data_IF_759798411684
#
_entry.id   IF_759798411684
#
_cell.length_a   1.000
_cell.length_b   1.000
_cell.length_c   1.000
_cell.angle_alpha   90.00
_cell.angle_beta   90.00
_cell.angle_gamma   90.00
#
_symmetry.space_group_name_H-M   'P 1'
#
loop_
_entity.id
_entity.type
_entity.pdbx_description
1 polymer ?
#
# COMPACT_ATOMS: atom_id res chain seq x y z
N UNK A 1 11.83 -6.09 -11.07
CA UNK A 1 11.44 -4.76 -11.85
C UNK A 1 13.24 -3.72 -11.86
N UNK A 2 13.56 -2.91 -12.69
CA UNK A 2 14.48 -1.97 -12.42
C UNK A 2 13.77 -0.47 -12.76
N UNK A 3 14.41 0.46 -12.14
CA UNK A 3 13.75 1.98 -12.90
C UNK A 3 14.80 2.02 -14.26
N UNK A 4 13.89 2.37 -15.08
CA UNK A 4 14.30 2.99 -16.36
C UNK A 4 14.70 4.31 -16.90
N UNK A 5 13.63 5.20 -16.10
CA UNK A 5 13.92 6.26 -15.97
C UNK A 5 13.83 6.97 -14.19
N UNK A 6 15.13 7.18 -13.76
CA UNK A 6 15.38 8.09 -12.24
C UNK A 6 14.56 9.38 -12.07
N UNK A 7 14.41 9.95 -13.25
CA UNK A 7 14.12 11.26 -12.79
C UNK A 7 12.17 11.37 -13.26
N UNK A 8 11.90 10.52 -14.20
CA UNK A 8 10.54 10.61 -14.66
C UNK A 8 9.68 9.18 -14.39
N UNK A 9 8.02 9.91 -14.09
CA UNK A 9 7.27 8.82 -14.12
C UNK A 9 6.81 9.06 -15.50
N UNK A 10 6.09 7.77 -15.99
CA UNK A 10 5.17 8.05 -17.18
C UNK A 10 4.31 8.91 -17.02
N UNK A 11 3.83 9.41 -18.30
CA UNK A 11 2.95 10.27 -18.20
C UNK A 11 1.77 9.37 -18.60
N UNK A 12 0.86 9.09 -17.73
CA UNK A 12 -0.31 8.07 -17.38
C UNK A 12 -1.56 8.57 -18.39
N UNK A 13 -1.87 9.61 -18.35
CA UNK A 13 -2.84 10.13 -18.89
C UNK A 13 -2.95 10.20 -20.26
N UNK A 14 -1.76 10.29 -21.22
CA UNK A 14 -1.80 9.64 -22.55
C UNK A 14 -2.13 8.02 -22.88
N UNK A 15 -2.44 7.59 -21.74
CA UNK A 15 -3.30 6.14 -22.08
C UNK A 15 -4.75 5.60 -21.65
N UNK A 16 -5.07 4.52 -21.95
CA UNK A 16 -6.73 4.11 -21.78
C UNK A 16 -6.53 3.27 -20.94
N UNK A 17 -5.57 2.55 -20.41
CA UNK A 17 -5.50 1.38 -19.86
C UNK A 17 -4.96 2.20 -18.10
N UNK A 18 -5.53 1.70 -17.25
CA UNK A 18 -4.98 1.84 -15.74
C UNK A 18 -4.03 2.03 -15.20
N UNK A 19 -3.09 2.67 -14.83
CA UNK A 19 -2.09 2.25 -14.31
C UNK A 19 -2.32 2.64 -12.72
N UNK A 20 -1.55 1.17 -11.77
CA UNK A 20 -1.42 1.18 -10.60
C UNK A 20 0.22 1.96 -10.12
N UNK A 21 0.07 2.44 -8.93
CA UNK A 21 1.52 3.01 -8.92
C UNK A 21 1.66 2.79 -6.80
N UNK A 22 2.76 2.99 -6.98
CA UNK A 22 3.20 2.60 -5.46
C UNK A 22 3.74 4.15 -4.81
N UNK A 23 3.60 4.49 -3.57
CA UNK A 23 3.73 5.10 -2.73
C UNK A 23 4.43 4.68 -1.20
N UNK A 24 5.32 5.54 -0.77
CA UNK A 24 5.80 5.11 1.12
C UNK A 24 4.71 6.26 1.71
N UNK A 25 4.57 7.63 0.93
CA UNK A 25 3.65 8.58 1.69
C UNK A 25 2.84 9.52 0.92
N UNK A 26 2.09 10.08 1.45
CA UNK A 26 0.76 10.96 0.85
C UNK A 26 1.34 11.49 0.00
N UNK A 27 2.63 12.40 0.07
CA UNK A 27 3.19 13.09 -1.06
C UNK A 27 3.11 12.07 -2.45
N UNK A 28 3.91 11.62 -2.38
CA UNK A 28 4.15 10.31 -3.25
C UNK A 28 3.15 10.07 -3.90
N UNK A 29 1.98 9.42 -3.05
CA UNK A 29 0.42 9.22 -3.64
C UNK A 29 -0.02 10.17 -4.69
N UNK A 30 -0.20 11.59 -3.85
CA UNK A 30 -0.84 12.64 -4.76
C UNK A 30 0.03 12.68 -6.29
N UNK A 31 1.37 13.04 -6.37
CA UNK A 31 2.01 12.94 -7.45
C UNK A 31 1.79 12.19 -8.38
N UNK A 32 1.64 10.56 -8.18
CA UNK A 32 1.14 9.52 -9.18
C UNK A 32 -0.11 9.93 -9.31
N UNK A 33 -0.78 10.18 -8.93
CA UNK A 33 -1.86 10.68 -8.91
C UNK A 33 -2.12 11.99 -10.22
N UNK A 34 -1.65 12.88 -9.68
CA UNK A 34 -1.14 14.10 -10.50
C UNK A 34 -0.56 13.74 -11.88
N UNK A 35 -0.37 13.09 -12.06
CA UNK A 35 0.50 11.86 -13.25
C UNK A 35 -0.46 11.42 -13.60
N UNK A 36 -1.61 10.68 -13.68
CA UNK A 36 -3.07 9.74 -14.10
C UNK A 36 -2.68 8.41 -13.59
N UNK A 37 -2.59 7.93 -12.31
CA UNK A 37 -2.33 7.00 -11.75
C UNK A 37 -3.97 6.81 -11.17
N UNK A 38 -4.27 5.54 -11.68
CA UNK A 38 -5.77 5.20 -11.62
C UNK A 38 -6.43 4.58 -10.38
N UNK A 39 -5.32 4.17 -9.53
CA UNK A 39 -5.09 2.94 -8.00
C UNK A 39 -3.84 3.52 -7.83
N UNK A 40 -3.34 3.43 -6.29
CA UNK A 40 -2.23 3.59 -5.42
C UNK A 40 -1.93 2.11 -4.77
N UNK A 41 -0.99 2.06 -4.25
CA UNK A 41 -0.36 1.16 -3.61
C UNK A 41 0.08 1.49 -2.47
N UNK A 42 0.45 0.84 -1.64
CA UNK A 42 2.11 0.69 -0.60
C UNK A 42 2.99 0.15 -1.37
N UNK A 43 4.14 0.74 -1.53
CA UNK A 43 5.47 0.37 -1.89
C UNK A 43 5.72 -1.65 -0.58
N UNK A 44 5.66 -0.61 0.35
CA UNK A 44 6.19 -1.66 1.40
C UNK A 44 7.66 -2.62 1.10
N UNK A 45 7.74 -3.27 1.10
CA UNK A 45 9.60 -4.62 0.99
C UNK A 45 8.80 -5.94 0.58
N UNK A 46 9.04 -5.34 -0.95
CA UNK A 46 8.43 -6.93 -1.81
C UNK A 46 9.20 -8.11 -1.66
N UNK A 47 8.51 -9.27 -1.37
CA UNK A 47 9.38 -10.66 -1.32
C UNK A 47 10.02 -10.97 0.01
N UNK A 48 9.92 -9.95 1.04
CA UNK A 48 10.73 -10.23 2.53
C UNK A 48 9.82 -10.97 3.06
N UNK A 49 8.46 -11.15 2.85
CA UNK A 49 7.50 -12.05 4.02
C UNK A 49 7.09 -10.65 5.25
N UNK A 50 7.69 -9.98 5.43
CA UNK A 50 7.56 -8.76 6.52
C UNK A 50 6.57 -7.85 6.08
N UNK A 51 5.67 -7.43 6.87
CA UNK A 51 4.77 -6.40 6.25
C UNK A 51 4.98 -5.08 6.80
N UNK A 52 6.15 -4.97 7.82
CA UNK A 52 6.16 -3.91 8.45
C UNK A 52 5.97 -2.35 7.71
N UNK A 53 6.70 -2.73 6.32
CA UNK A 53 6.48 -1.29 5.97
C UNK A 53 5.49 -0.84 4.88
N UNK A 54 4.56 -2.17 4.71
CA UNK A 54 3.37 -1.84 4.06
C UNK A 54 2.64 -1.03 5.39
N UNK A 55 2.76 -1.20 6.43
CA UNK A 55 2.24 -0.84 7.74
C UNK A 55 2.65 0.32 7.62
N UNK A 56 3.82 0.67 8.00
CA UNK A 56 4.70 2.27 7.98
C UNK A 56 4.15 2.83 6.81
N UNK A 57 4.16 2.44 5.34
CA UNK A 57 3.33 3.35 4.17
C UNK A 57 1.64 3.40 4.75
N UNK A 58 1.12 3.18 4.82
CA UNK A 58 -0.34 2.74 5.10
C UNK A 58 -0.69 3.80 6.11
N UNK A 59 -0.03 3.74 7.34
CA UNK A 59 -0.48 5.21 8.49
C UNK A 59 0.33 6.07 7.85
N UNK A 60 1.57 6.31 7.32
CA UNK A 60 1.83 7.43 6.67
C UNK A 60 1.11 8.29 5.93
N UNK A 61 0.26 7.58 5.21
CA UNK A 61 -0.93 8.10 3.84
C UNK A 61 -1.84 8.30 5.18
N UNK A 62 -2.54 7.52 5.73
CA UNK A 62 -3.91 7.73 6.48
C UNK A 62 -3.79 8.92 7.47
N UNK A 63 -2.77 8.63 7.79
CA UNK A 63 -2.20 10.38 9.45
C UNK A 63 -2.64 11.27 8.74
N UNK A 64 -1.59 11.09 7.30
CA UNK A 64 -1.24 13.05 6.74
C UNK A 64 -2.48 13.27 6.15
N UNK A 65 -3.46 12.39 5.42
CA UNK A 65 -5.14 12.63 5.38
C UNK A 65 -5.85 13.18 6.37
N UNK A 66 -5.80 12.69 7.66
CA UNK A 66 -6.66 12.41 8.89
C UNK A 66 -5.91 14.34 9.08
N UNK A 67 -4.62 14.19 9.27
CA UNK A 67 -3.98 15.90 9.21
C UNK A 67 -4.65 17.21 8.37
N UNK A 68 -4.62 16.81 7.14
CA UNK A 68 -4.87 17.58 6.13
C UNK A 68 -6.69 18.07 6.27
N UNK A 69 -7.78 17.08 6.65
CA UNK A 69 -8.85 17.39 7.07
C UNK A 69 -9.37 18.41 8.09
N UNK A 70 -8.04 18.57 8.97
CA UNK A 70 -8.35 19.30 10.31
C UNK A 70 -7.80 21.00 10.11
N UNK A 71 -6.86 21.10 8.91
CA UNK A 71 -6.18 22.24 8.78
C UNK A 71 -7.29 23.23 7.85
N UNK A 72 -6.67 24.89 8.61
CA UNK A 72 -7.55 25.77 8.38
C UNK A 72 -7.41 26.44 6.51
N UNK A 73 -8.07 26.57 5.82
CA UNK A 73 -8.17 26.45 4.36
C UNK A 73 -6.40 27.26 3.96
N UNK A 74 -6.32 28.82 4.81
CA UNK A 74 -5.22 29.15 4.64
C UNK A 74 -3.65 28.53 4.41
N UNK A 75 -3.55 27.41 5.00
CA UNK A 75 -2.49 26.24 5.50
C UNK A 75 -2.54 25.20 4.92
N UNK A 76 -3.85 25.06 3.59
CA UNK A 76 -3.17 24.13 2.53
C UNK A 76 -2.07 24.17 1.56
N UNK A 77 -2.06 25.84 1.19
CA UNK A 77 -0.97 25.85 0.06
C UNK A 77 0.53 25.92 0.92
N UNK A 78 0.55 26.14 1.76
CA UNK A 78 2.13 25.55 2.62
C UNK A 78 2.05 23.98 2.93
N UNK A 79 0.90 23.36 2.71
CA UNK A 79 1.27 21.68 3.54
C UNK A 79 1.13 21.25 1.74
N UNK A 80 0.66 21.65 0.59
CA UNK A 80 0.93 21.52 -0.51
C UNK A 80 2.41 21.64 -1.00
N UNK A 81 2.94 22.03 -0.81
CA UNK A 81 4.44 22.83 -0.72
C UNK A 81 5.17 21.88 -0.18
N UNK A 82 4.76 21.81 0.74
CA UNK A 82 5.67 20.58 1.99
C UNK A 82 5.92 19.40 1.44
N UNK A 83 4.61 18.57 0.93
CA UNK A 83 4.31 17.22 0.45
C UNK A 83 5.06 17.06 -0.76
N UNK A 84 5.17 18.37 -1.60
CA UNK A 84 5.34 18.31 -2.68
C UNK A 84 4.26 17.56 -4.36
N UNK A 85 3.18 18.31 -3.20
CA UNK A 85 1.80 17.64 -4.10
C UNK A 85 0.96 18.95 -4.81
N UNK A 86 0.30 18.23 -6.07
CA UNK A 86 -0.50 19.42 -6.63
C UNK A 86 -1.89 19.82 -5.82
N UNK A 87 -1.68 21.23 -5.25
CA UNK A 87 -2.32 21.40 -4.84
C UNK A 87 -3.90 21.28 -4.60
N UNK A 88 -4.99 20.96 -5.68
CA UNK A 88 -6.24 20.79 -6.16
C UNK A 88 -6.28 19.24 -5.12
N UNK A 89 -5.92 18.86 -5.09
CA UNK A 89 -5.68 17.11 -4.53
C UNK A 89 -5.66 17.52 -3.08
N UNK A 90 -4.84 17.90 -2.45
CA UNK A 90 -5.01 18.60 -1.16
C UNK A 90 -6.31 18.98 -1.06
N UNK A 91 -6.81 20.23 -1.69
CA UNK A 91 -8.27 20.77 -1.66
C UNK A 91 -9.23 19.61 -1.58
N UNK A 92 -9.02 18.74 -2.78
CA UNK A 92 -9.89 17.74 -2.35
C UNK A 92 -9.95 16.52 -1.18
N UNK A 93 -8.70 16.36 -0.88
CA UNK A 93 -8.53 15.98 0.76
C UNK A 93 -8.88 16.58 1.38
N UNK A 94 -9.17 17.44 1.78
CA UNK A 94 -9.93 18.47 2.69
C UNK A 94 -11.14 18.38 2.97
N UNK A 95 -11.26 18.15 1.58
CA UNK A 95 -13.16 18.39 1.37
C UNK A 95 -13.78 16.66 1.55
N UNK A 96 -12.65 16.13 0.96
CA UNK A 96 -13.41 14.21 1.06
C UNK A 96 -12.84 13.34 2.16
N UNK A 97 -11.90 13.44 2.79
CA UNK A 97 -11.26 12.74 3.32
C UNK A 97 -10.49 11.33 3.18
N UNK A 98 -10.26 11.41 1.43
CA UNK A 98 -9.91 9.95 0.72
C UNK A 98 -9.47 10.63 0.05
N UNK A 99 -8.65 9.64 -0.36
CA UNK A 99 -7.80 9.99 -2.22
C UNK A 99 -9.06 9.47 -3.45
N UNK A 100 -8.84 10.14 -4.44
CA UNK A 100 -9.79 10.35 -5.61
C UNK A 100 -9.44 8.94 -6.10
N UNK A 101 -8.69 8.02 -5.74
CA UNK A 101 -8.28 6.44 -6.53
C UNK A 101 -8.45 5.40 -5.32
N UNK A 102 -8.79 4.36 -5.06
CA UNK A 102 -8.42 3.07 -4.66
C UNK A 102 -6.80 3.07 -3.76
N UNK A 103 -6.55 2.98 -2.69
CA UNK A 103 -5.57 2.83 -1.93
C UNK A 103 -5.39 1.21 -1.13
N UNK A 104 -5.07 0.08 -1.97
CA UNK A 104 -4.20 -1.17 -1.52
C UNK A 104 -3.27 -1.07 -0.65
N UNK A 105 -2.95 -2.54 -0.01
CA UNK A 105 -1.65 -2.46 0.90
C UNK A 105 -0.64 -3.81 -0.30
N UNK A 106 0.57 -3.68 -0.21
CA UNK A 106 1.02 -4.18 -1.03
C UNK A 106 2.86 -4.30 -0.50
N UNK A 107 3.00 -5.55 -0.17
CA UNK A 107 4.60 -5.81 0.39
C UNK A 107 4.71 -6.54 1.71
N UNK A 108 5.48 -7.65 1.93
CA UNK A 108 5.36 -8.43 2.77
C UNK A 108 4.31 -9.21 3.45
N UNK A 109 2.85 -9.22 2.30
CA UNK A 109 1.60 -10.04 2.91
C UNK A 109 2.17 -11.41 2.91
N UNK A 110 2.00 -11.64 3.92
CA UNK A 110 1.97 -13.56 3.87
C UNK A 110 1.31 -14.38 4.50
N UNK A 111 0.07 -13.89 5.56
CA UNK A 111 -0.44 -14.37 6.05
C UNK A 111 -2.01 -13.69 6.29
N UNK A 112 -3.13 -14.68 6.37
CA UNK A 112 -4.31 -14.10 6.23
C UNK A 112 -4.59 -13.07 7.47
N UNK A 113 -3.72 -13.00 9.18
CA UNK A 113 -3.68 -12.04 9.78
C UNK A 113 -3.02 -10.65 9.31
N UNK A 114 -2.03 -10.74 8.31
CA UNK A 114 -1.21 -9.93 8.01
C UNK A 114 -2.47 -9.16 6.78
N UNK A 115 -3.22 -9.82 6.04
CA UNK A 115 -4.52 -9.01 4.76
C UNK A 115 -5.37 -8.71 5.86
N UNK A 116 -6.01 -9.23 6.96
CA UNK A 116 -6.88 -8.30 7.52
C UNK A 116 -6.41 -7.01 8.33
N UNK A 117 -5.13 -7.31 9.07
CA UNK A 117 -4.36 -5.64 9.26
C UNK A 117 -4.70 -4.78 8.59
N UNK A 118 -4.16 -5.22 7.57
CA UNK A 118 -4.22 -3.99 6.28
C UNK A 118 -5.67 -3.67 6.04
N UNK A 119 -6.31 -4.20 6.24
CA UNK A 119 -7.97 -4.11 5.58
C UNK A 119 -8.02 -3.14 6.55
N UNK A 120 -7.72 -3.76 8.63
CA UNK A 120 -8.10 -2.62 9.70
C UNK A 120 -7.46 -1.36 9.26
N UNK A 121 -6.36 -1.11 9.29
CA UNK A 121 -5.86 0.03 8.73
C UNK A 121 -5.75 1.31 7.59
N UNK A 122 -7.20 0.86 7.00
CA UNK A 122 -7.55 1.54 5.86
C UNK A 122 -6.95 1.09 4.68
N UNK A 123 -6.79 0.38 4.16
CA UNK A 123 -6.70 -0.62 3.23
C UNK A 123 -7.81 -0.84 2.29
N UNK A 124 -8.09 -0.47 1.06
CA UNK A 124 -9.79 -0.72 0.23
C UNK A 124 -8.99 -2.65 -0.18
N UNK A 125 -8.40 -3.08 -0.26
CA UNK A 125 -7.60 -4.08 -0.97
C UNK A 125 -6.15 -4.21 -0.74
N UNK A 126 -5.95 -5.92 -0.88
CA UNK A 126 -4.15 -6.30 -0.59
C UNK A 126 -4.24 -6.77 -1.88
N UNK A 127 -2.74 -6.55 -2.74
CA UNK A 127 -1.79 -7.35 -3.33
C UNK A 127 -0.85 -8.57 -2.79
N UNK A 128 -0.71 -9.97 -3.11
CA UNK A 128 -0.13 -11.13 -2.46
C UNK A 128 0.17 -11.35 -3.98
N UNK A 129 1.88 -11.92 -3.77
CA UNK A 129 2.73 -12.65 -4.63
C UNK A 129 3.45 -13.69 -4.11
N UNK A 130 4.52 -13.07 -3.23
CA UNK A 130 5.35 -14.42 -2.68
C UNK A 130 5.03 -15.06 -1.57
N UNK A 131 4.00 -14.56 -0.49
CA UNK A 131 3.52 -14.83 0.17
C UNK A 131 2.69 -16.43 -0.08
N UNK A 132 2.27 -16.16 -1.12
CA UNK A 132 0.60 -17.33 -1.66
C UNK A 132 2.47 -18.43 -2.12
N UNK A 133 2.89 -17.64 -3.65
CA UNK A 133 3.32 -18.94 -3.98
C UNK A 133 4.71 -19.59 -3.79
N UNK A 134 5.68 -18.95 -2.47
CA UNK A 134 6.41 -18.82 -1.89
C UNK A 134 6.07 -20.48 -0.28
N UNK A 135 5.23 -20.32 -0.19
CA UNK A 135 4.08 -21.33 1.01
C UNK A 135 4.18 -23.16 0.10
N UNK A 136 3.70 -24.02 1.11
CA UNK A 136 3.70 -25.33 1.49
C UNK A 136 2.57 -25.60 0.62
N UNK A 137 1.74 -24.65 0.80
CA UNK A 137 0.57 -25.36 -0.44
C UNK A 137 -0.41 -23.83 -0.48
N UNK A 138 -0.11 -23.27 -1.79
CA UNK A 138 -0.46 -22.03 -2.00
C UNK A 138 -1.94 -21.94 -2.24
N UNK A 139 -2.76 -23.11 -2.76
CA UNK A 139 -3.80 -22.92 -2.77
C UNK A 139 -4.61 -22.84 -1.86
N UNK A 140 -4.45 -23.55 -0.52
CA UNK A 140 -5.03 -23.28 0.61
C UNK A 140 -5.03 -21.59 1.02
N UNK A 141 -3.68 -21.51 0.64
CA UNK A 141 -3.24 -20.01 1.46
C UNK A 141 -3.92 -19.22 0.64
N UNK A 142 -4.12 -19.14 -0.80
CA UNK A 142 -4.60 -18.02 -1.04
C UNK A 142 -5.97 -18.30 -1.11
N UNK A 143 -6.82 -19.09 -0.98
CA UNK A 143 -8.39 -19.00 -0.52
C UNK A 143 -8.56 -18.50 1.03
N UNK A 144 -7.22 -18.42 2.00
CA UNK A 144 -7.55 -17.93 3.20
C UNK A 144 -7.19 -16.71 3.36
N UNK A 145 -6.40 -16.06 2.21
CA UNK A 145 -5.82 -14.52 2.51
C UNK A 145 -7.17 -13.91 1.80
N UNK A 146 -8.12 -14.24 0.87
CA UNK A 146 -9.02 -13.96 0.02
C UNK A 146 -10.13 -14.17 1.25
N UNK A 147 -10.28 -14.60 2.25
CA UNK A 147 -11.28 -15.07 2.90
C UNK A 147 -11.61 -14.27 3.63
N UNK A 148 -9.88 -13.88 4.56
CA UNK A 148 -9.24 -12.77 5.47
C UNK A 148 -9.66 -11.52 4.94
N UNK A 149 -9.11 -11.33 4.31
CA UNK A 149 -9.30 -9.65 3.17
C UNK A 149 -10.81 -9.67 3.49
N UNK A 150 -12.22 -10.30 3.19
CA UNK A 150 -13.56 -10.02 2.73
C UNK A 150 -14.03 -9.77 4.23
N UNK A 151 -13.85 -10.71 5.08
CA UNK A 151 -14.07 -10.63 6.61
C UNK A 151 -13.35 -10.18 7.53
N UNK A 152 -11.87 -9.35 7.08
CA UNK A 152 -11.70 -9.02 8.38
C UNK A 152 -11.70 -8.49 9.59
N UNK A 153 -12.89 -7.95 9.80
CA UNK A 153 -13.66 -7.89 10.73
C UNK A 153 -13.88 -9.08 11.69
N UNK A 154 -13.99 -9.94 11.21
CA UNK A 154 -14.79 -11.14 11.62
C UNK A 154 -13.33 -12.39 12.61
N UNK A 155 -12.89 -12.11 13.26
CA UNK A 155 -11.44 -12.57 13.90
C UNK A 155 -11.86 -14.08 14.31
N UNK A 156 -13.33 -14.68 14.60
CA UNK A 156 -13.47 -15.85 14.73
C UNK A 156 -13.13 -16.94 13.31
N UNK A 157 -13.74 -16.02 12.05
CA UNK A 157 -13.09 -15.93 10.76
C UNK A 157 -11.86 -16.48 10.12
N UNK A 158 -11.26 -14.97 10.75
CA UNK A 158 -10.03 -14.90 10.09
C UNK A 158 -9.07 -15.85 11.37
N UNK A 159 -9.14 -16.32 12.53
CA UNK A 159 -8.69 -16.84 12.93
C UNK A 159 -8.43 -18.57 12.51
N UNK A 160 -10.12 -19.18 11.81
CA UNK A 160 -10.30 -20.44 11.38
C UNK A 160 -9.59 -20.69 10.03
N UNK A 161 -9.38 -19.66 9.07
CA UNK A 161 -8.83 -19.89 7.98
C UNK A 161 -7.55 -19.32 8.02
N UNK A 162 -6.82 -19.26 9.31
CA UNK A 162 -5.35 -19.30 9.40
C UNK A 162 -4.58 -20.86 10.05
N UNK A 163 -5.78 -21.80 10.28
CA UNK A 163 -5.07 -22.60 10.60
C UNK A 163 -4.63 -23.57 9.37
N UNK A 164 -3.56 -24.64 10.03
CA UNK A 164 -3.53 -25.44 8.70
C UNK A 164 -3.23 -25.37 7.28
N UNK A 165 -2.45 -24.05 7.67
CA UNK A 165 -1.70 -23.36 6.11
C UNK A 165 -0.59 -23.76 5.40
N UNK A 166 -0.34 -24.94 6.29
CA UNK A 166 1.38 -25.08 6.55
C UNK A 166 2.50 -24.08 6.98
N UNK A 167 3.47 -24.35 6.20
CA UNK A 167 4.92 -23.70 6.10
C UNK A 167 4.15 -22.63 4.76
N UNK A 168 4.69 -21.08 6.08
CA UNK A 168 4.92 -19.71 5.28
C UNK A 168 6.05 -19.51 4.88
N UNK A 169 6.08 -18.58 3.76
CA UNK A 169 6.99 -18.48 3.00
C UNK A 169 8.46 -17.36 4.34
N UNK A 170 9.56 -18.19 4.00
CA UNK A 170 10.58 -17.69 4.91
C UNK A 170 10.61 -16.16 5.29
N UNK A 171 10.86 -15.51 5.85
CA UNK A 171 10.53 -13.84 6.27
C UNK A 171 11.92 -13.71 6.32
N UNK A 172 12.39 -12.46 5.50
CA UNK A 172 13.71 -11.78 5.89
C UNK A 172 13.17 -10.37 7.21
N UNK A 173 14.37 -10.38 7.92
CA UNK A 173 14.57 -9.36 8.61
C UNK A 173 14.78 -8.27 7.75
N UNK A 174 13.73 -6.94 7.36
CA UNK A 174 14.85 -5.42 7.15
C UNK A 174 15.94 -5.26 7.49
N UNK A 175 16.26 -5.52 8.50
CA UNK A 175 17.80 -5.14 8.91
C UNK A 175 18.80 -5.53 8.14
N UNK A 176 18.34 -6.99 7.90
CA UNK A 176 19.38 -7.59 7.02
C UNK A 176 19.65 -7.53 5.55
N UNK A 177 18.63 -6.64 5.06
CA UNK A 177 19.22 -6.86 3.51
C UNK A 177 19.30 -5.36 3.35
N UNK A 178 20.32 -5.68 2.51
CA UNK A 178 21.59 -4.38 2.06
C UNK A 178 20.56 -3.33 1.37
N UNK A 179 20.90 -2.00 1.79
CA UNK A 179 19.73 -1.10 0.63
C UNK A 179 20.25 -1.10 -0.65
N UNK A 180 21.17 -1.43 -1.38
CA UNK A 180 20.94 -1.48 -2.66
C UNK A 180 19.60 -2.75 -2.93
N UNK A 181 19.53 -3.35 -2.38
CA UNK A 181 18.87 -4.58 -2.57
C UNK A 181 16.65 -4.37 -2.06
N UNK A 182 16.62 -2.92 -1.15
CA UNK A 182 15.73 -2.70 -0.26
C UNK A 182 14.39 -2.38 -1.98
N UNK A 183 13.61 -2.75 -2.00
CA UNK A 183 12.70 -2.37 -3.19
C UNK A 183 12.04 -1.34 -2.73
N UNK A 184 11.60 -0.68 -1.61
CA UNK A 184 10.87 0.34 -0.84
C UNK A 184 11.45 1.91 -1.26
N UNK A 185 12.57 1.48 -1.36
CA UNK A 185 13.62 2.75 -1.41
C UNK A 185 13.44 3.14 -3.13
N UNK A 186 13.83 2.76 -3.61
CA UNK A 186 13.72 2.66 -4.99
C UNK A 186 12.42 3.18 -6.02
#
# INVERSE_FOLDING_TARGET
>A
LTPADENNHILKTKFKVPFVCGCRNLGEALRRIGEGAALIRTKGEAGSGNIIEAVRHMRAVNDAIRRITTLDDEQLMAEAKKLGAPYDLVCYLKENGKLPVPNFAAGGIATPADASLMMQLGAESVFVGSGIFKSSNPAVRAKAIVMATTHYKDAKLVGEVSKSLGDAMKGLDISQIPEEQLLQIR
#
